data_IF_930571789575
#
_entry.id   IF_930571789575
#
_cell.length_a   1.000
_cell.length_b   1.000
_cell.length_c   1.000
_cell.angle_alpha   90.00
_cell.angle_beta   90.00
_cell.angle_gamma   90.00
#
_symmetry.space_group_name_H-M   'P 1'
#
loop_
_entity.id
_entity.type
_entity.pdbx_description
1 polymer ?
#
# COMPACT_ATOMS: atom_id res chain seq x y z
N UNK A 1 -47.79 -26.16 -5.32
CA UNK A 1 -46.31 -25.69 -4.53
C UNK A 1 -44.79 -25.78 -5.01
N UNK A 2 -44.53 -25.09 -5.52
CA UNK A 2 -43.07 -25.49 -5.99
C UNK A 2 -41.64 -24.11 -5.09
N UNK A 3 -40.68 -24.72 -5.02
CA UNK A 3 -39.94 -23.99 -4.34
C UNK A 3 -38.66 -23.83 -5.29
N UNK A 4 -38.27 -22.48 -5.06
CA UNK A 4 -36.43 -22.54 -5.86
C UNK A 4 -36.03 -20.98 -5.10
N UNK A 5 -35.48 -20.91 -4.04
CA UNK A 5 -34.49 -20.26 -3.75
C UNK A 5 -33.66 -19.57 -4.74
N UNK A 6 -33.68 -18.21 -4.81
CA UNK A 6 -32.47 -17.94 -6.11
C UNK A 6 -32.22 -16.85 -5.43
N UNK A 7 -31.94 -16.60 -3.85
CA UNK A 7 -31.24 -15.20 -3.24
C UNK A 7 -29.65 -15.31 -4.09
N UNK A 8 -29.35 -14.69 -5.23
CA UNK A 8 -28.17 -13.86 -5.20
C UNK A 8 -26.77 -13.90 -4.93
N UNK A 9 -26.20 -14.83 -5.67
CA UNK A 9 -24.27 -14.88 -5.13
C UNK A 9 -23.96 -13.64 -5.20
N UNK A 10 -23.80 -13.12 -4.40
CA UNK A 10 -23.14 -11.67 -4.10
C UNK A 10 -21.63 -12.25 -4.38
N UNK A 11 -21.40 -11.46 -5.83
CA UNK A 11 -19.59 -12.05 -6.10
C UNK A 11 -18.57 -10.99 -4.77
N UNK A 12 -18.32 -11.76 -4.04
CA UNK A 12 -17.17 -11.08 -3.49
C UNK A 12 -15.91 -11.30 -4.56
N UNK A 13 -15.65 -10.79 -5.54
CA UNK A 13 -14.65 -10.05 -6.15
C UNK A 13 -14.78 -8.45 -5.80
N UNK A 14 -13.89 -7.81 -4.87
CA UNK A 14 -13.32 -6.58 -4.81
C UNK A 14 -12.97 -6.21 -5.86
N UNK A 15 -14.00 -5.60 -6.91
CA UNK A 15 -13.29 -4.85 -7.62
C UNK A 15 -12.93 -3.90 -7.32
N UNK A 16 -11.65 -3.91 -6.89
CA UNK A 16 -10.99 -2.60 -6.54
C UNK A 16 -11.10 -1.48 -7.49
N UNK A 17 -11.51 -0.08 -7.53
CA UNK A 17 -11.82 0.69 -8.15
C UNK A 17 -10.25 0.84 -8.71
N UNK A 18 -10.06 1.37 -9.72
CA UNK A 18 -8.66 1.71 -10.26
C UNK A 18 -8.13 2.62 -9.28
N UNK A 19 -6.62 1.99 -8.85
CA UNK A 19 -6.32 2.76 -7.87
C UNK A 19 -6.00 4.14 -8.35
N UNK A 20 -6.38 5.50 -8.05
CA UNK A 20 -5.48 6.86 -8.77
C UNK A 20 -4.42 6.78 -8.57
N UNK A 21 -4.00 8.05 -9.56
CA UNK A 21 -2.46 8.31 -9.14
C UNK A 21 -1.79 8.32 -8.29
N UNK A 22 -0.81 7.10 -8.38
CA UNK A 22 0.09 6.94 -7.11
C UNK A 22 0.71 8.57 -6.75
N UNK A 23 0.54 8.87 -5.52
CA UNK A 23 0.83 10.25 -5.04
C UNK A 23 2.23 9.88 -4.38
N UNK A 24 3.37 10.51 -4.64
CA UNK A 24 4.77 10.74 -3.80
C UNK A 24 4.27 11.07 -2.41
N UNK A 25 4.69 10.34 -1.60
CA UNK A 25 4.48 10.30 -0.10
C UNK A 25 6.21 9.85 0.37
N UNK A 26 6.04 10.16 1.61
CA UNK A 26 7.16 10.02 2.59
C UNK A 26 6.66 9.34 4.04
N UNK A 27 7.03 8.51 4.92
CA UNK A 27 7.01 7.82 5.64
C UNK A 27 6.42 8.65 6.79
N UNK A 28 7.08 9.57 7.11
CA UNK A 28 6.17 10.73 8.29
C UNK A 28 5.12 10.76 7.82
N UNK A 29 4.93 11.47 6.49
CA UNK A 29 3.45 11.41 6.02
C UNK A 29 2.47 10.66 6.36
N UNK A 30 2.91 9.27 6.03
CA UNK A 30 1.92 8.35 6.31
C UNK A 30 1.53 7.80 7.49
N UNK A 31 2.20 8.36 8.20
CA UNK A 31 2.32 7.91 9.82
C UNK A 31 1.24 8.80 10.18
N UNK A 32 1.39 9.69 9.58
CA UNK A 32 -0.04 10.98 10.33
C UNK A 32 -1.06 10.81 9.13
N UNK A 33 -1.60 9.73 8.38
CA UNK A 33 -2.60 9.61 7.35
C UNK A 33 -3.35 8.45 8.49
N UNK A 34 -4.90 9.30 8.39
CA UNK A 34 -6.23 8.28 8.53
C UNK A 34 -6.42 7.48 7.71
N UNK A 35 -7.23 6.54 7.92
CA UNK A 35 -7.95 5.68 7.11
C UNK A 35 -9.42 6.33 7.26
N UNK A 36 -9.91 6.79 6.39
CA UNK A 36 -11.64 7.09 6.34
C UNK A 36 -12.55 5.96 6.78
N UNK A 37 -13.56 6.11 6.67
CA UNK A 37 -14.97 4.80 6.81
C UNK A 37 -15.01 4.34 5.08
N UNK A 38 -14.60 5.66 4.15
CA UNK A 38 -14.93 4.84 3.15
C UNK A 38 -13.77 3.89 2.13
N UNK A 39 -12.90 3.77 3.21
CA UNK A 39 -11.53 2.99 3.10
C UNK A 39 -10.57 3.85 1.93
N UNK A 40 -10.83 4.93 2.15
CA UNK A 40 -10.17 6.06 1.42
C UNK A 40 -8.77 6.36 2.40
N UNK A 41 -7.36 6.68 2.52
CA UNK A 41 -6.37 7.08 3.51
C UNK A 41 -6.53 8.92 2.86
N UNK A 42 -6.26 9.50 3.79
CA UNK A 42 -6.69 11.01 4.27
C UNK A 42 -5.33 11.46 4.86
N UNK A 43 -4.59 11.95 3.83
CA UNK A 43 -3.26 12.61 4.23
C UNK A 43 -3.61 14.11 5.06
N UNK A 44 -3.15 14.33 6.25
CA UNK A 44 -2.61 15.89 6.50
C UNK A 44 -1.76 16.33 6.03
N UNK A 45 -1.90 17.60 5.45
CA UNK A 45 -0.71 18.26 4.25
C UNK A 45 -1.01 19.77 5.38
N UNK A 46 -1.48 19.51 6.53
CA UNK A 46 -1.79 21.24 7.36
C UNK A 46 -0.65 21.87 7.17
N UNK A 47 0.87 21.53 8.12
CA UNK A 47 2.10 21.91 7.58
C UNK A 47 2.25 22.46 6.53
N UNK A 48 1.91 22.04 5.36
CA UNK A 48 1.59 22.67 3.85
C UNK A 48 0.82 23.32 3.50
N UNK A 49 -0.19 24.07 4.74
CA UNK A 49 -1.08 25.04 4.13
C UNK A 49 -2.10 24.21 3.46
N UNK A 50 -2.31 22.77 3.11
CA UNK A 50 -3.50 22.46 1.94
C UNK A 50 -4.30 21.66 2.79
N UNK A 51 -5.41 21.65 2.16
CA UNK A 51 -6.07 20.85 2.46
C UNK A 51 -5.92 19.39 2.23
N UNK A 52 -6.74 17.99 3.42
CA UNK A 52 -6.30 16.78 3.49
C UNK A 52 -6.18 16.11 2.12
N UNK A 53 -4.97 15.47 1.19
CA UNK A 53 -5.40 14.86 -0.08
C UNK A 53 -5.79 13.21 0.51
N UNK A 54 -6.87 12.89 -0.19
CA UNK A 54 -7.37 11.31 -0.44
C UNK A 54 -6.50 10.74 -1.00
N UNK A 55 -6.10 9.88 -0.66
CA UNK A 55 -5.50 8.63 -1.60
C UNK A 55 -5.76 7.26 -1.45
N UNK A 56 -5.74 6.13 -2.83
CA UNK A 56 -5.19 4.80 -2.61
C UNK A 56 -4.18 4.52 -2.46
N UNK A 57 -3.73 5.00 -3.44
CA UNK A 57 -2.36 4.54 -3.57
C UNK A 57 -1.44 5.66 -3.23
N UNK A 58 -0.02 5.22 -2.59
CA UNK A 58 0.93 5.50 -2.49
C UNK A 58 2.25 5.32 -2.95
N UNK A 59 3.23 6.38 -3.67
CA UNK A 59 4.57 6.15 -4.39
C UNK A 59 5.50 6.60 -3.59
N UNK A 60 6.17 5.26 -2.65
CA UNK A 60 7.12 5.71 -1.58
C UNK A 60 8.82 5.01 -2.45
N UNK A 61 9.63 5.60 -1.66
CA UNK A 61 10.99 5.19 -2.32
C UNK A 61 12.14 5.32 -1.08
N UNK A 62 12.69 4.57 -0.75
CA UNK A 62 13.16 4.67 0.24
C UNK A 62 14.44 3.16 -0.10
N UNK A 63 15.48 2.95 1.12
CA UNK A 63 16.41 1.96 1.31
C UNK A 63 16.09 0.81 1.93
N UNK A 64 16.42 -0.41 1.13
CA UNK A 64 15.39 -1.97 1.79
C UNK A 64 16.61 -2.24 2.75
N UNK A 65 16.09 -2.19 4.09
CA UNK A 65 16.81 -2.07 5.24
C UNK A 65 16.50 -4.31 5.33
N UNK A 66 15.55 -4.98 5.48
CA UNK A 66 15.29 -6.22 5.42
C UNK A 66 14.22 -6.65 4.36
N UNK A 67 14.31 -7.90 3.87
CA UNK A 67 13.19 -8.25 2.81
C UNK A 67 13.24 -9.85 3.80
N UNK A 68 11.91 -10.21 4.28
CA UNK A 68 11.43 -11.22 4.42
C UNK A 68 10.75 -11.95 3.74
N UNK A 69 10.87 -13.16 3.19
CA UNK A 69 10.22 -14.23 2.35
C UNK A 69 9.96 -15.23 3.21
N UNK A 70 8.85 -15.90 2.28
CA UNK A 70 8.22 -17.63 2.76
C UNK A 70 7.33 -17.51 4.67
N UNK A 71 6.73 -16.07 4.71
CA UNK A 71 5.93 -16.23 6.29
C UNK A 71 4.57 -16.90 5.72
N UNK A 72 3.77 -17.32 6.75
CA UNK A 72 2.25 -17.37 6.63
C UNK A 72 1.28 -15.94 6.29
N UNK A 73 2.35 -14.78 6.15
CA UNK A 73 1.55 -13.12 5.55
C UNK A 73 1.91 -13.04 4.52
N UNK A 74 3.07 -13.71 3.38
CA UNK A 74 3.79 -13.82 2.39
C UNK A 74 5.19 -13.01 2.81
N UNK A 75 5.84 -12.43 2.32
CA UNK A 75 7.20 -11.52 2.01
C UNK A 75 6.60 -10.56 2.11
N UNK A 76 7.59 -9.86 2.77
CA UNK A 76 7.41 -8.27 3.34
C UNK A 76 9.14 -7.72 3.25
N UNK A 77 9.38 -6.39 3.23
CA UNK A 77 10.41 -5.69 3.16
C UNK A 77 10.17 -4.67 3.73
N UNK A 78 11.11 -4.46 4.60
CA UNK A 78 11.09 -3.09 5.22
C UNK A 78 12.22 -2.21 5.12
N UNK A 79 11.42 -0.81 4.71
CA UNK A 79 12.36 0.06 3.84
C UNK A 79 12.55 1.54 4.70
N UNK A 80 13.71 1.84 4.72
CA UNK A 80 13.49 3.46 5.17
C UNK A 80 13.91 4.60 3.84
N UNK A 81 13.24 5.64 4.29
CA UNK A 81 13.33 6.72 3.46
C UNK A 81 14.38 8.06 4.31
N UNK A 82 14.24 9.13 3.84
CA UNK A 82 14.54 10.47 4.75
C UNK A 82 14.05 10.45 5.65
N UNK A 83 12.69 9.85 6.17
CA UNK A 83 11.54 10.43 7.36
C UNK A 83 11.66 9.59 8.19
N UNK A 84 12.12 7.94 7.85
CA UNK A 84 11.41 7.10 8.85
C UNK A 84 11.46 5.82 7.74
N UNK A 85 11.48 4.34 9.36
CA UNK A 85 11.04 3.40 8.43
C UNK A 85 9.17 3.01 8.28
N UNK A 86 9.54 2.22 7.04
CA UNK A 86 8.18 1.57 6.76
C UNK A 86 8.09 0.15 6.59
N UNK A 87 7.32 -0.52 6.16
CA UNK A 87 6.86 -1.93 5.84
C UNK A 87 6.27 -2.57 4.77
N UNK A 88 6.79 -3.29 3.61
CA UNK A 88 5.60 -3.17 2.77
C UNK A 88 5.21 -4.72 2.88
N UNK A 89 4.42 -5.03 2.44
CA UNK A 89 3.74 -6.75 2.58
C UNK A 89 3.64 -7.00 1.17
N UNK A 90 3.56 -8.30 0.99
CA UNK A 90 2.56 -8.78 -0.41
C UNK A 90 3.90 -8.66 -1.25
N UNK A 91 5.28 -8.42 -1.11
CA UNK A 91 6.43 -8.18 -1.91
C UNK A 91 6.52 -9.02 -3.58
N UNK A 92 5.99 -10.27 -2.86
CA UNK A 92 6.24 -11.44 -4.23
C UNK A 92 4.82 -11.25 -5.00
N UNK A 93 3.78 -10.05 -4.89
CA UNK A 93 3.12 -10.00 -5.79
C UNK A 93 3.27 -8.66 -6.60
N UNK A 94 4.31 -8.03 -6.41
CA UNK A 94 5.13 -7.24 -7.77
C UNK A 94 5.84 -8.34 -8.39
N UNK A 95 5.69 -6.97 -9.59
CA UNK A 95 6.57 -7.60 -11.00
C UNK A 95 7.95 -7.80 -10.50
N UNK A 96 8.77 -8.86 -10.80
CA UNK A 96 9.30 -9.41 -10.71
C UNK A 96 10.65 -8.31 -12.00
N UNK A 97 10.79 -7.54 -11.82
CA UNK A 97 11.89 -7.04 -12.92
C UNK A 97 13.42 -7.09 -12.21
N UNK A 98 13.86 -6.00 -12.46
CA UNK A 98 15.62 -6.27 -11.53
C UNK A 98 15.30 -6.63 -10.31
N UNK A 99 15.81 -7.72 -9.87
CA UNK A 99 15.93 -7.89 -8.30
C UNK A 99 16.41 -6.78 -7.60
N UNK A 100 15.44 -5.61 -7.28
CA UNK A 100 15.78 -4.52 -6.22
C UNK A 100 15.43 -4.59 -5.16
N UNK A 101 15.12 -6.02 -4.86
CA UNK A 101 14.34 -6.23 -2.70
C UNK A 101 15.67 -6.93 -2.58
N UNK A 102 16.86 -6.61 -2.42
CA UNK A 102 17.97 -6.99 -1.70
C UNK A 102 18.35 -5.77 -0.58
N UNK A 103 18.88 -6.49 0.24
CA UNK A 103 19.47 -5.76 1.69
C UNK A 103 20.31 -4.47 1.31
N UNK A 104 20.30 -3.11 1.23
CA UNK A 104 21.62 -2.40 1.30
C UNK A 104 21.19 -1.92 -0.46
N UNK A 105 20.02 -2.38 -1.32
CA UNK A 105 19.77 -1.25 -2.22
C UNK A 105 19.03 -0.33 -2.35
N UNK A 106 19.82 0.76 -2.65
CA UNK A 106 19.35 2.10 -2.31
C UNK A 106 17.99 2.22 -2.86
N UNK A 107 17.16 1.42 -3.68
CA UNK A 107 16.19 2.18 -4.79
C UNK A 107 15.43 1.09 -5.00
N UNK A 108 14.26 1.20 -4.07
CA UNK A 108 13.08 0.29 -4.05
C UNK A 108 11.76 1.43 -4.43
N UNK A 109 11.13 0.85 -5.69
CA UNK A 109 10.30 1.98 -6.01
C UNK A 109 8.88 1.61 -6.28
N UNK A 110 7.90 1.71 -5.70
CA UNK A 110 6.47 0.83 -5.76
C UNK A 110 5.37 2.13 -6.27
#
# INVERSE_FOLDING_TARGET
PAATSGASRAGCCGERLPPGPPVKVLAAQLRGAVRGADGMWALGLAEAGRGPLRLRAAWMQGTVLEVARGGAAGGSARLRDASGAFTVLGVEAVPQGRPCLSAGTAEFKM
#
